data_IF_052093855035
#
_entry.id   IF_052093855035
#
_cell.length_a   1.000
_cell.length_b   1.000
_cell.length_c   1.000
_cell.angle_alpha   90.00
_cell.angle_beta   90.00
_cell.angle_gamma   90.00
#
_symmetry.space_group_name_H-M   'P 1'
#
loop_
_entity.id
_entity.type
_entity.pdbx_description
1 polymer ?
#
# COMPACT_ATOMS: atom_id res chain seq x y z
N UNK A 1 -26.23 -2.93 -13.57
CA UNK A 1 -25.48 -2.60 -12.04
C UNK A 1 -25.06 -3.95 -11.38
N UNK A 2 -25.49 -4.72 -11.20
CA UNK A 2 -24.45 -6.00 -10.93
C UNK A 2 -23.16 -6.42 -11.85
N UNK A 3 -22.95 -6.10 -13.33
CA UNK A 3 -21.74 -5.75 -13.96
C UNK A 3 -21.01 -4.51 -13.62
N UNK A 4 -21.47 -3.63 -13.15
CA UNK A 4 -20.59 -2.19 -13.10
C UNK A 4 -19.34 -2.38 -11.80
N UNK A 5 -20.37 -2.64 -10.86
CA UNK A 5 -20.19 -2.78 -9.69
C UNK A 5 -18.67 -3.80 -9.50
N UNK A 6 -19.14 -4.86 -9.92
CA UNK A 6 -18.08 -5.96 -10.11
C UNK A 6 -16.89 -5.30 -10.97
N UNK A 7 -17.15 -5.10 -12.27
CA UNK A 7 -16.27 -4.21 -13.23
C UNK A 7 -14.90 -2.50 -12.68
N UNK A 8 -15.72 -2.14 -11.49
CA UNK A 8 -14.99 -1.02 -9.67
C UNK A 8 -14.91 -1.76 -9.44
N UNK A 9 -15.30 -2.92 -8.34
CA UNK A 9 -14.14 -3.50 -7.59
C UNK A 9 -13.02 -4.16 -8.38
N UNK A 10 -13.26 -4.80 -9.60
CA UNK A 10 -11.94 -5.25 -9.93
C UNK A 10 -10.68 -4.00 -11.06
N UNK A 11 -11.36 -3.59 -11.53
CA UNK A 11 -10.22 -2.04 -11.23
C UNK A 11 -9.86 -1.77 -10.70
N UNK A 12 -10.30 -1.06 -9.54
CA UNK A 12 -10.27 -0.85 -8.46
C UNK A 12 -8.83 -1.52 -7.70
N UNK A 13 -9.34 -2.81 -7.80
CA UNK A 13 -8.32 -3.84 -7.04
C UNK A 13 -6.86 -3.79 -7.58
N UNK A 14 -7.07 -3.92 -9.38
CA UNK A 14 -6.09 -4.26 -9.97
C UNK A 14 -5.03 -2.73 -9.62
N UNK A 15 -5.63 -1.41 -9.73
CA UNK A 15 -5.36 -0.36 -9.67
C UNK A 15 -4.42 -0.53 -8.59
N UNK A 16 -5.01 -0.50 -7.35
CA UNK A 16 -4.11 -1.11 -5.96
C UNK A 16 -2.71 -1.71 -6.20
N UNK A 17 -3.23 -2.79 -6.93
CA UNK A 17 -1.89 -3.93 -7.14
C UNK A 17 -0.94 -2.90 -7.37
N UNK A 18 -1.37 -2.76 -8.70
CA UNK A 18 -0.43 -1.58 -9.53
C UNK A 18 0.20 -0.35 -8.64
N UNK A 19 -0.28 0.49 -7.81
CA UNK A 19 0.37 1.16 -7.39
C UNK A 19 1.43 0.32 -6.06
N UNK A 20 1.11 -0.29 -5.35
CA UNK A 20 1.99 -1.04 -4.53
C UNK A 20 3.16 -1.61 -5.06
N UNK A 21 2.71 -2.81 -6.37
CA UNK A 21 4.02 -3.13 -7.15
C UNK A 21 5.08 -1.71 -7.41
N UNK A 22 4.35 -0.81 -7.83
CA UNK A 22 5.86 0.49 -7.41
C UNK A 22 6.38 1.11 -6.67
N UNK A 23 5.31 0.62 -5.24
CA UNK A 23 5.25 1.47 -3.96
C UNK A 23 6.26 0.17 -2.77
N UNK A 24 6.33 -1.14 -2.97
CA UNK A 24 7.34 -1.72 -2.33
C UNK A 24 8.54 -1.86 -2.60
N UNK A 25 9.09 -1.34 -3.39
CA UNK A 25 10.73 -1.50 -3.17
C UNK A 25 11.23 -0.23 -2.71
N UNK A 26 10.59 1.00 -2.72
CA UNK A 26 11.27 2.13 -1.75
C UNK A 26 10.93 1.71 -0.47
N UNK A 27 9.88 1.16 0.29
CA UNK A 27 9.10 0.78 1.52
C UNK A 27 10.45 -0.36 2.25
N UNK A 28 10.46 -0.95 1.57
CA UNK A 28 11.37 -2.34 1.85
C UNK A 28 12.80 -1.72 2.26
N UNK A 29 13.66 -1.14 1.14
CA UNK A 29 14.41 -0.36 1.25
C UNK A 29 14.25 0.41 2.96
N UNK A 30 13.39 1.28 2.78
CA UNK A 30 13.11 2.10 4.05
C UNK A 30 12.75 1.55 5.35
N UNK A 31 11.89 0.42 5.00
CA UNK A 31 12.03 -0.09 6.44
C UNK A 31 13.38 -1.27 7.02
N UNK A 32 14.14 -1.19 6.06
CA UNK A 32 15.62 -2.13 6.40
C UNK A 32 16.17 -1.03 7.02
N UNK A 33 16.58 0.59 6.37
CA UNK A 33 17.26 0.73 7.23
C UNK A 33 16.59 1.60 8.43
N UNK A 34 15.28 1.55 9.00
CA UNK A 34 14.81 2.21 9.73
C UNK A 34 15.20 1.19 11.07
N UNK A 35 15.12 -0.14 10.91
CA UNK A 35 15.37 -1.41 11.36
C UNK A 35 16.92 -1.70 12.05
N UNK A 36 17.52 -1.01 10.97
CA UNK A 36 18.95 -1.47 11.13
C UNK A 36 19.67 -1.21 12.22
N UNK A 37 20.58 -1.38 13.13
CA UNK A 37 21.34 -1.03 14.07
C UNK A 37 21.96 0.49 13.49
N UNK A 38 22.39 1.46 14.22
CA UNK A 38 23.01 2.26 14.12
C UNK A 38 24.40 2.07 13.34
N UNK A 39 24.62 2.72 13.00
CA UNK A 39 26.11 2.63 11.68
C UNK A 39 26.07 1.51 10.37
N UNK A 40 25.23 0.60 10.82
CA UNK A 40 24.66 -0.54 9.56
C UNK A 40 25.08 0.08 8.36
N UNK A 41 24.17 1.11 7.95
CA UNK A 41 23.71 1.73 6.72
C UNK A 41 24.47 3.38 6.43
N UNK A 42 25.66 3.54 6.76
CA UNK A 42 26.51 4.54 6.61
C UNK A 42 26.22 5.74 5.44
N UNK A 43 26.19 4.98 4.30
CA UNK A 43 25.60 5.46 2.96
C UNK A 43 23.87 5.71 2.47
N UNK A 44 23.37 5.03 4.06
CA UNK A 44 21.85 5.04 3.85
C UNK A 44 21.20 4.07 2.75
N UNK A 45 20.35 4.83 2.04
CA UNK A 45 18.93 3.60 1.39
C UNK A 45 20.49 3.05 0.26
N UNK A 46 20.87 3.64 -0.47
CA UNK A 46 22.04 3.17 -1.49
C UNK A 46 22.99 1.41 -0.99
N UNK A 47 23.27 1.82 0.70
CA UNK A 47 24.24 0.53 0.90
C UNK A 47 23.12 -0.25 1.02
N UNK A 48 21.80 -0.08 1.42
CA UNK A 48 20.78 -1.09 1.79
C UNK A 48 20.65 -1.60 0.73
N UNK A 49 19.97 -1.47 -0.65
CA UNK A 49 20.03 -1.48 -1.76
C UNK A 49 21.32 -2.49 -2.78
N UNK A 50 22.50 -2.45 -2.66
CA UNK A 50 23.57 -2.83 -2.78
C UNK A 50 23.60 -4.08 -1.61
N UNK A 51 23.72 -4.22 -0.67
CA UNK A 51 23.34 -5.09 0.09
C UNK A 51 22.40 -6.16 -0.90
N UNK A 52 21.36 -5.79 -0.31
CA UNK A 52 20.07 -6.77 -0.66
C UNK A 52 20.05 -7.22 -2.26
N UNK A 53 20.44 -6.09 -3.40
CA UNK A 53 20.44 -6.89 -4.40
C UNK A 53 21.91 -7.99 -4.11
N UNK A 54 22.83 -7.88 -3.16
CA UNK A 54 23.65 -9.21 -3.53
C UNK A 54 23.74 -10.41 -2.28
N UNK A 55 22.80 -10.20 -1.47
CA UNK A 55 22.14 -11.20 -0.71
C UNK A 55 21.42 -12.00 -1.06
N UNK A 56 20.08 -11.42 -1.27
CA UNK A 56 18.43 -11.94 -1.88
C UNK A 56 18.00 -11.56 -2.97
N UNK A 57 19.39 -10.90 -3.87
CA UNK A 57 18.56 -10.37 -5.19
C UNK A 57 17.14 -9.50 -5.62
N UNK A 58 16.96 -9.36 -6.32
CA UNK A 58 15.70 -8.30 -6.98
C UNK A 58 14.77 -8.31 -6.33
N UNK A 59 14.04 -9.89 -6.04
CA UNK A 59 12.82 -10.50 -5.63
C UNK A 59 12.59 -9.99 -4.08
N UNK A 60 13.97 -9.60 -3.41
CA UNK A 60 13.65 -9.19 -1.96
C UNK A 60 13.30 -7.74 -1.78
N UNK A 61 13.49 -7.37 -2.98
CA UNK A 61 12.23 -5.93 -2.79
C UNK A 61 10.71 -6.09 -2.70
N UNK A 62 10.18 -6.85 -3.31
CA UNK A 62 9.03 -7.42 -3.17
C UNK A 62 8.37 -8.65 -1.22
N UNK A 63 9.84 -9.02 -0.39
CA UNK A 63 9.35 -9.47 0.38
C UNK A 63 8.42 -8.79 1.34
N UNK A 64 7.39 -9.39 1.29
CA UNK A 64 6.65 -8.44 2.44
C UNK A 64 5.13 -7.79 2.21
N UNK A 65 5.00 -8.18 0.77
CA UNK A 65 3.70 -7.75 0.06
C UNK A 65 2.70 -8.98 0.79
N UNK A 66 2.49 -9.64 1.43
CA UNK A 66 1.64 -10.30 1.94
C UNK A 66 0.76 -9.33 3.11
N UNK A 67 1.67 -9.20 4.22
CA UNK A 67 1.20 -8.26 5.54
C UNK A 67 0.77 -6.51 4.71
N UNK A 68 1.18 -6.54 3.88
CA UNK A 68 1.09 -5.12 3.28
C UNK A 68 -0.22 -5.42 2.58
N UNK A 69 -1.03 -6.26 1.85
CA UNK A 69 -1.98 -6.86 1.41
C UNK A 69 -3.04 -6.71 1.90
N UNK A 70 -2.48 -7.73 3.25
CA UNK A 70 -3.60 -7.74 4.66
C UNK A 70 -4.06 -6.68 5.27
N UNK A 71 -2.83 -5.55 5.53
CA UNK A 71 -3.06 -4.24 5.90
C UNK A 71 -3.80 -3.14 5.11
N UNK A 72 -3.54 -3.46 3.78
CA UNK A 72 -4.13 -2.67 3.39
C UNK A 72 -5.80 -2.66 3.00
N UNK A 73 -6.30 -4.15 2.79
CA UNK A 73 -7.87 -4.01 2.47
C UNK A 73 -8.56 -3.63 3.45
N UNK A 74 -8.16 -4.49 5.01
CA UNK A 74 -9.23 -3.29 6.23
C UNK A 74 -9.07 -1.98 6.42
N UNK A 75 -7.62 -1.27 6.30
CA UNK A 75 -7.67 0.24 5.76
C UNK A 75 -8.14 0.74 4.59
N UNK A 76 -8.17 0.23 3.67
CA UNK A 76 -9.07 0.92 2.30
C UNK A 76 -10.55 0.50 2.87
N UNK A 77 -11.26 -0.23 2.99
CA UNK A 77 -12.51 -0.93 3.31
C UNK A 77 -13.26 0.34 4.94
N UNK A 78 -12.35 0.50 5.76
CA UNK A 78 -12.70 1.69 6.41
C UNK A 78 -13.08 2.93 6.33
N UNK A 79 -12.11 3.31 5.44
CA UNK A 79 -11.94 4.64 4.64
C UNK A 79 -13.24 4.79 3.63
N UNK A 80 -13.66 4.03 2.87
CA UNK A 80 -14.39 3.57 2.23
C UNK A 80 -16.07 3.61 2.98
N UNK A 81 -16.09 2.92 3.85
CA UNK A 81 -17.03 2.74 5.02
C UNK A 81 -17.02 3.98 5.86
N UNK A 82 -16.34 4.89 6.47
CA UNK A 82 -16.65 6.47 6.71
C UNK A 82 -16.79 7.60 5.98
N UNK A 83 -16.42 7.41 4.31
CA UNK A 83 -16.73 7.93 3.35
C UNK A 83 -18.53 8.35 3.29
N UNK A 84 -18.57 7.05 2.99
CA UNK A 84 -20.22 6.17 2.50
C UNK A 84 -21.16 7.09 4.01
N UNK A 85 -20.84 6.65 5.20
CA UNK A 85 -21.34 7.24 6.28
C UNK A 85 -21.27 8.51 5.83
N UNK A 86 -20.00 9.62 6.11
CA UNK A 86 -20.33 10.65 5.30
C UNK A 86 -21.05 11.41 4.87
N UNK A 87 -21.52 10.68 3.67
CA UNK A 87 -22.22 10.72 2.54
C UNK A 87 -23.54 10.84 2.68
N UNK A 88 -23.54 9.61 3.44
CA UNK A 88 -25.26 9.68 4.63
C UNK A 88 -25.83 10.78 5.33
N UNK A 89 -24.25 10.67 6.03
CA UNK A 89 -25.04 11.89 6.83
C UNK A 89 -25.26 13.40 6.14
N UNK A 90 -24.34 13.48 5.11
CA UNK A 90 -24.47 14.85 4.31
C UNK A 90 -25.89 14.80 3.59
N UNK A 91 -26.37 13.67 2.99
CA UNK A 91 -27.88 13.32 2.58
C UNK A 91 -28.78 14.27 3.11
N UNK A 92 -28.82 13.70 4.64
CA UNK A 92 -29.47 13.93 5.66
C UNK A 92 -29.52 15.10 6.42
N UNK A 93 -28.32 15.66 6.76
CA UNK A 93 -28.47 17.39 6.72
C UNK A 93 -28.72 18.29 5.11
N UNK A 94 -28.49 17.89 4.23
CA UNK A 94 -28.80 19.01 3.49
C UNK A 94 -28.94 18.21 2.17
N UNK A 95 -30.46 17.68 1.80
CA UNK A 95 -31.15 17.60 1.10
C UNK A 95 -31.19 18.42 -0.18
N UNK A 96 -31.02 19.34 -0.20
CA UNK A 96 -31.59 20.66 -1.57
C UNK A 96 -29.76 20.96 -2.14
N UNK A 97 -28.72 20.70 -1.76
CA UNK A 97 -27.52 20.90 -3.14
C UNK A 97 -27.32 19.93 -3.71
#
# INVERSE_FOLDING_TARGET
MHMEVLSAIVSGGMAGIAYWVVGMPPDVLKSRLQTAPPDKYKHGIRSVFAELMRTDGPLALYRGVSPVMLRAFPANAACFFGIELANAFFRIVTPNF
#
